data_IF_453221892659
#
_entry.id   IF_453221892659
#
_cell.length_a   1.000
_cell.length_b   1.000
_cell.length_c   1.000
_cell.angle_alpha   90.00
_cell.angle_beta   90.00
_cell.angle_gamma   90.00
#
_symmetry.space_group_name_H-M   'P 1'
#
loop_
_entity.id
_entity.type
_entity.pdbx_description
1 polymer ?
#
# COMPACT_ATOMS: atom_id res chain seq x y z
N UNK A 1 57.40 -47.75 23.55
CA UNK A 1 56.47 -47.60 22.52
C UNK A 1 55.15 -46.65 22.84
N UNK A 2 55.40 -45.41 23.15
CA UNK A 2 54.10 -44.54 23.18
C UNK A 2 53.35 -44.28 21.89
N UNK A 3 51.99 -44.76 21.81
CA UNK A 3 51.47 -44.17 20.85
C UNK A 3 50.83 -43.08 21.23
N UNK A 4 51.02 -42.23 19.71
CA UNK A 4 50.35 -40.51 19.75
C UNK A 4 49.14 -41.07 19.38
N UNK A 5 48.44 -40.80 19.83
CA UNK A 5 46.58 -40.24 19.47
C UNK A 5 46.53 -38.98 19.02
N UNK A 6 46.59 -39.44 16.94
CA UNK A 6 45.38 -38.55 16.24
C UNK A 6 44.23 -37.77 16.88
N UNK A 7 44.02 -36.57 17.38
CA UNK A 7 42.60 -36.21 16.98
C UNK A 7 42.08 -36.08 15.68
N UNK A 8 41.45 -36.63 14.88
CA UNK A 8 40.87 -36.17 14.00
C UNK A 8 39.25 -35.11 14.32
N UNK A 9 40.27 -33.79 13.78
CA UNK A 9 38.85 -32.68 14.10
C UNK A 9 37.99 -32.76 13.15
N UNK A 10 36.72 -33.42 13.37
CA UNK A 10 35.65 -33.33 12.02
C UNK A 10 35.45 -31.96 11.63
N UNK A 11 35.46 -31.70 10.61
CA UNK A 11 35.05 -30.30 10.35
C UNK A 11 33.66 -30.39 10.04
N UNK A 12 33.45 -30.15 11.11
CA UNK A 12 31.67 -29.63 10.51
C UNK A 12 31.41 -29.11 9.39
N UNK A 13 30.85 -29.94 8.00
CA UNK A 13 30.45 -28.62 7.46
C UNK A 13 29.70 -27.95 7.31
N UNK A 14 30.12 -26.55 7.10
CA UNK A 14 29.39 -25.74 6.86
C UNK A 14 28.14 -25.90 6.10
N UNK A 15 26.98 -25.84 6.90
CA UNK A 15 25.82 -25.84 5.55
C UNK A 15 25.98 -24.74 4.46
N UNK A 16 26.32 -25.33 3.22
CA UNK A 16 26.48 -23.89 2.34
C UNK A 16 25.88 -22.60 2.68
N UNK A 17 26.67 -21.62 2.29
CA UNK A 17 26.44 -19.96 3.05
C UNK A 17 24.75 -19.96 1.26
N UNK A 18 23.85 -19.49 2.32
CA UNK A 18 22.91 -19.11 1.66
C UNK A 18 22.62 -18.89 0.22
N UNK A 19 22.07 -19.14 -0.67
CA UNK A 19 21.68 -19.06 -2.44
C UNK A 19 20.94 -17.64 -2.59
N UNK A 20 20.98 -17.56 -3.63
CA UNK A 20 20.08 -16.38 -4.27
C UNK A 20 18.99 -17.24 -4.98
N UNK A 21 18.84 -18.30 -5.33
CA UNK A 21 17.53 -19.01 -5.63
C UNK A 21 17.21 -19.40 -4.97
N UNK A 22 17.62 -20.51 -3.97
CA UNK A 22 16.84 -21.13 -2.83
C UNK A 22 16.03 -20.46 -1.99
N UNK A 23 16.74 -19.32 -1.74
CA UNK A 23 16.97 -18.95 0.01
C UNK A 23 16.47 -17.56 -0.23
N UNK A 24 17.00 -16.60 -0.74
CA UNK A 24 16.70 -15.30 -0.79
C UNK A 24 15.40 -14.76 -1.61
N UNK A 25 15.58 -15.24 -3.01
CA UNK A 25 14.73 -14.76 -4.28
C UNK A 25 12.57 -15.34 -3.39
N UNK A 26 12.63 -16.53 -2.86
CA UNK A 26 11.18 -16.74 -2.30
C UNK A 26 10.96 -15.52 -0.95
N UNK A 27 11.87 -14.98 -0.16
CA UNK A 27 11.88 -13.74 0.72
C UNK A 27 11.49 -12.50 -0.17
N UNK A 28 12.25 -12.29 -1.28
CA UNK A 28 12.21 -11.03 -1.65
C UNK A 28 10.70 -10.83 -2.72
N UNK A 29 10.10 -12.28 -3.02
CA UNK A 29 9.29 -12.47 -4.11
C UNK A 29 8.13 -12.43 -2.98
N UNK A 30 8.11 -12.25 -1.80
CA UNK A 30 6.81 -12.57 -1.13
C UNK A 30 6.80 -11.34 -0.59
N UNK A 31 7.46 -10.82 -0.30
CA UNK A 31 7.96 -9.60 0.48
C UNK A 31 7.95 -8.14 -0.18
N UNK A 32 8.99 -8.03 -1.17
CA UNK A 32 9.88 -7.05 -1.57
C UNK A 32 9.07 -6.69 -3.17
N UNK A 33 9.49 -7.35 -3.84
CA UNK A 33 9.01 -7.43 -5.69
C UNK A 33 7.41 -6.76 -5.87
N UNK A 34 6.43 -6.64 -4.73
CA UNK A 34 5.23 -5.64 -5.08
C UNK A 34 5.43 -4.15 -5.45
N UNK A 35 6.72 -4.01 -5.13
CA UNK A 35 6.77 -2.46 -4.99
C UNK A 35 8.84 -2.66 -5.90
N UNK A 36 9.39 -3.83 -5.74
CA UNK A 36 10.75 -3.64 -6.75
C UNK A 36 10.46 -4.69 -7.69
N UNK A 37 9.61 -4.46 -8.55
CA UNK A 37 9.75 -5.34 -9.78
C UNK A 37 10.09 -3.81 -11.15
N UNK A 38 9.95 -4.40 -11.90
CA UNK A 38 10.47 -3.36 -13.73
C UNK A 38 8.83 -2.25 -13.37
N UNK A 39 9.61 -1.05 -13.39
CA UNK A 39 7.89 -0.47 -13.91
C UNK A 39 7.06 -0.18 -12.17
N UNK A 40 7.45 -0.92 -11.51
CA UNK A 40 7.04 -0.41 -10.37
C UNK A 40 7.38 0.78 -9.37
N UNK A 41 6.92 1.07 -8.25
CA UNK A 41 7.54 2.44 -7.72
C UNK A 41 9.12 1.92 -7.14
N UNK A 42 9.72 0.88 -6.64
CA UNK A 42 10.92 1.26 -6.30
C UNK A 42 11.90 1.43 -7.46
N UNK A 43 13.11 1.98 -7.38
CA UNK A 43 14.03 2.55 -8.38
C UNK A 43 14.75 1.21 -9.03
N UNK A 44 14.57 0.27 -8.16
CA UNK A 44 15.37 -1.64 -8.82
C UNK A 44 14.25 -2.66 -8.60
N UNK A 45 14.12 -3.32 -9.56
CA UNK A 45 13.77 -4.57 -9.58
C UNK A 45 14.85 -5.31 -8.53
N UNK A 46 14.05 -6.14 -8.03
CA UNK A 46 14.77 -7.59 -7.11
C UNK A 46 13.92 -8.78 -7.69
N UNK A 47 13.76 -8.64 -8.90
CA UNK A 47 13.00 -9.90 -9.65
C UNK A 47 13.57 -11.09 -10.01
N UNK A 48 15.10 -10.79 -10.24
CA UNK A 48 16.38 -11.43 -11.00
C UNK A 48 17.23 -11.34 -10.00
N UNK A 49 18.16 -12.34 -10.36
CA UNK A 49 19.50 -12.30 -9.36
C UNK A 49 20.62 -11.05 -9.84
N UNK A 50 20.90 -11.17 -11.05
CA UNK A 50 21.32 -10.03 -12.01
C UNK A 50 21.03 -8.55 -11.21
N UNK A 51 19.67 -8.46 -11.17
CA UNK A 51 19.07 -6.93 -10.73
C UNK A 51 19.01 -7.11 -9.25
N UNK A 52 18.68 -7.98 -8.16
CA UNK A 52 19.35 -8.05 -6.56
C UNK A 52 20.94 -7.77 -6.46
N UNK A 53 21.52 -8.54 -7.35
CA UNK A 53 23.05 -8.92 -6.25
C UNK A 53 23.70 -7.79 -6.15
N UNK A 54 23.57 -6.22 -6.98
CA UNK A 54 24.25 -4.95 -7.12
C UNK A 54 23.94 -4.58 -5.61
N UNK A 55 22.80 -4.56 -5.17
CA UNK A 55 21.86 -4.11 -4.20
C UNK A 55 22.19 -4.67 -3.13
N UNK A 56 22.79 -5.59 -2.54
CA UNK A 56 22.82 -6.84 -1.69
C UNK A 56 23.19 -6.58 0.06
N UNK A 57 23.91 -5.17 -0.28
CA UNK A 57 24.50 -4.56 1.18
C UNK A 57 23.34 -3.58 1.53
N UNK A 58 22.94 -3.18 0.76
CA UNK A 58 21.56 -2.05 0.67
C UNK A 58 20.56 -2.82 1.08
N UNK A 59 20.32 -4.06 0.78
CA UNK A 59 18.92 -4.87 1.04
C UNK A 59 19.71 -5.34 2.41
N UNK A 60 20.59 -5.86 2.92
CA UNK A 60 21.02 -6.37 4.49
C UNK A 60 20.57 -5.36 5.15
N UNK A 61 21.27 -3.95 5.06
CA UNK A 61 20.93 -3.14 5.81
C UNK A 61 19.99 -2.64 5.81
N UNK A 62 18.68 -2.59 4.68
CA UNK A 62 17.57 -2.50 5.27
C UNK A 62 16.74 -3.16 6.13
N UNK A 63 16.74 -4.45 5.46
CA UNK A 63 16.37 -5.60 6.30
C UNK A 63 16.34 -5.66 7.92
N UNK A 64 17.76 -5.66 8.12
CA UNK A 64 18.44 -5.59 9.75
C UNK A 64 18.18 -4.45 10.64
N UNK A 65 17.89 -3.73 9.76
CA UNK A 65 17.01 -2.21 10.47
C UNK A 65 15.82 -1.71 10.30
N UNK A 66 15.01 -3.02 9.74
CA UNK A 66 13.57 -3.33 9.97
C UNK A 66 12.89 -1.81 9.13
N UNK A 67 13.55 -1.14 8.70
CA UNK A 67 13.43 -0.05 7.56
C UNK A 67 12.30 -0.82 6.34
N UNK A 68 13.24 -1.72 5.60
CA UNK A 68 12.43 -2.92 4.64
C UNK A 68 12.00 -4.20 5.02
N UNK A 69 10.58 -4.87 4.57
CA UNK A 69 9.48 -4.21 3.96
C UNK A 69 9.33 -3.35 4.87
N UNK A 70 8.42 -1.95 4.98
CA UNK A 70 7.90 -0.96 5.62
C UNK A 70 6.55 -1.85 5.97
N UNK A 71 6.49 -2.31 7.56
CA UNK A 71 5.47 -2.62 8.22
C UNK A 71 5.56 -1.64 9.75
N UNK A 72 4.56 -1.40 10.32
CA UNK A 72 4.35 -0.44 11.53
C UNK A 72 4.33 -1.40 12.53
N UNK A 73 3.15 -2.32 12.41
CA UNK A 73 2.58 -2.40 13.37
C UNK A 73 3.18 -3.77 14.45
N UNK A 74 2.63 -3.33 15.54
CA UNK A 74 3.49 -4.25 16.65
C UNK A 74 3.07 -5.86 15.93
N UNK A 75 3.61 -6.63 16.02
CA UNK A 75 3.56 -8.42 15.68
C UNK A 75 2.50 -8.72 17.09
N UNK A 76 2.63 -8.01 18.27
CA UNK A 76 1.71 -8.98 19.39
C UNK A 76 0.80 -8.42 19.39
N UNK A 77 0.29 -7.52 19.20
CA UNK A 77 -1.32 -7.17 18.31
C UNK A 77 -2.00 -6.96 17.17
N UNK A 78 -2.90 -8.03 17.21
CA UNK A 78 -3.37 -8.44 15.89
C UNK A 78 -3.03 -9.48 15.41
N UNK A 79 -3.58 -9.66 14.07
CA UNK A 79 -3.27 -10.73 12.79
C UNK A 79 -3.73 -9.77 11.63
N UNK A 80 -3.32 -9.65 10.87
CA UNK A 80 -3.05 -8.90 9.06
C UNK A 80 -3.04 -9.81 8.32
N UNK A 81 -3.81 -10.03 7.29
CA UNK A 81 -3.59 -10.75 6.37
C UNK A 81 -2.76 -10.27 4.89
N UNK A 82 -2.41 -8.68 5.07
CA UNK A 82 -1.98 -8.12 4.26
C UNK A 82 -0.02 -8.03 5.43
N UNK A 83 0.61 -9.00 6.18
CA UNK A 83 1.71 -8.79 6.47
C UNK A 83 2.56 -9.11 6.12
N UNK A 84 3.82 -7.76 5.43
CA UNK A 84 4.44 -8.21 4.71
C UNK A 84 6.30 -8.00 5.52
N UNK A 85 6.00 -8.15 6.72
CA UNK A 85 6.90 -8.26 7.68
C UNK A 85 8.24 -9.24 7.96
N UNK A 86 9.59 -9.67 7.59
CA UNK A 86 10.42 -10.23 7.69
C UNK A 86 10.58 -10.77 8.97
N UNK A 87 10.17 -12.35 9.26
CA UNK A 87 10.29 -13.15 10.17
C UNK A 87 12.38 -12.97 10.42
N UNK A 88 13.18 -13.17 11.95
CA UNK A 88 13.90 -12.61 12.01
C UNK A 88 14.87 -13.65 11.30
N UNK A 89 14.74 -15.05 11.00
CA UNK A 89 15.60 -16.26 10.21
C UNK A 89 15.39 -15.96 8.95
N UNK A 90 14.45 -14.99 8.20
CA UNK A 90 14.35 -14.38 6.62
C UNK A 90 15.37 -13.16 6.71
N UNK A 91 15.49 -12.28 8.02
CA UNK A 91 16.49 -11.50 7.82
C UNK A 91 17.75 -12.37 7.83
N UNK A 92 18.30 -13.01 8.64
CA UNK A 92 19.39 -13.67 9.12
C UNK A 92 19.57 -14.55 7.94
N UNK A 93 19.12 -15.10 7.11
CA UNK A 93 19.25 -15.88 5.58
C UNK A 93 19.89 -14.96 5.00
N UNK A 94 19.26 -13.84 4.50
CA UNK A 94 19.89 -12.81 3.81
C UNK A 94 21.05 -12.20 4.13
N UNK A 95 21.16 -11.67 5.34
CA UNK A 95 22.40 -11.61 5.90
C UNK A 95 23.59 -12.32 5.57
N UNK A 96 23.36 -13.62 5.79
CA UNK A 96 24.19 -14.64 5.41
C UNK A 96 24.66 -14.96 4.27
N UNK A 97 23.69 -14.41 3.30
CA UNK A 97 24.03 -14.68 2.04
C UNK A 97 24.86 -13.58 1.51
N UNK A 98 24.32 -12.21 1.80
CA UNK A 98 25.13 -11.17 1.39
C UNK A 98 26.46 -11.39 2.52
N UNK A 99 26.70 -11.61 3.27
CA UNK A 99 28.32 -12.26 4.38
C UNK A 99 29.17 -13.19 3.13
N UNK A 100 28.48 -14.04 3.06
CA UNK A 100 28.96 -14.87 2.13
C UNK A 100 29.20 -14.52 0.83
N UNK A 101 28.91 -13.77 0.20
CA UNK A 101 29.69 -13.36 -0.73
C UNK A 101 28.12 -13.20 -2.17
N UNK A 102 26.96 -13.16 -1.24
CA UNK A 102 25.93 -13.17 -1.99
C UNK A 102 26.09 -13.93 -3.11
N UNK A 103 25.89 -15.76 -2.99
CA UNK A 103 25.87 -16.20 -4.08
C UNK A 103 24.72 -16.72 -5.00
N UNK A 104 24.52 -16.83 -6.58
CA UNK A 104 23.34 -17.01 -6.95
C UNK A 104 22.76 -18.38 -7.02
N UNK A 105 23.50 -19.56 -6.28
CA UNK A 105 22.89 -20.74 -6.60
C UNK A 105 22.78 -21.48 -7.44
N UNK A 106 22.08 -22.44 -7.37
CA UNK A 106 22.21 -23.48 -8.82
C UNK A 106 20.24 -22.99 -8.81
N UNK A 107 20.50 -22.48 -10.70
CA UNK A 107 19.36 -21.76 -10.89
C UNK A 107 17.41 -22.49 -11.25
N UNK A 108 17.94 -23.84 -11.26
CA UNK A 108 17.20 -24.51 -11.37
C UNK A 108 16.55 -24.81 -9.95
N UNK A 109 16.58 -24.39 -8.71
CA UNK A 109 16.10 -24.04 -7.61
C UNK A 109 15.61 -22.85 -7.35
N UNK A 110 15.82 -21.92 -8.48
CA UNK A 110 14.86 -20.65 -8.23
C UNK A 110 13.04 -21.37 -8.72
N UNK A 111 12.33 -20.39 -7.48
CA UNK A 111 11.32 -20.43 -7.40
C UNK A 111 10.50 -19.82 -8.20
N UNK A 112 9.56 -20.00 -9.27
CA UNK A 112 8.52 -19.25 -10.12
C UNK A 112 8.72 -18.14 -9.99
N UNK A 113 8.80 -16.82 -10.32
CA UNK A 113 8.58 -15.42 -10.67
C UNK A 113 6.99 -15.32 -10.20
N UNK A 114 7.09 -14.46 -9.12
CA UNK A 114 5.15 -14.33 -9.14
C UNK A 114 5.35 -13.58 -10.43
N UNK A 115 4.11 -13.77 -11.44
CA UNK A 115 3.26 -13.12 -12.51
C UNK A 115 2.81 -11.70 -12.10
N UNK A 116 2.45 -10.98 -12.76
CA UNK A 116 2.02 -9.20 -12.37
C UNK A 116 1.02 -9.36 -13.61
N UNK A 117 -0.13 -9.17 -13.31
CA UNK A 117 -0.98 -8.72 -14.46
C UNK A 117 -0.28 -7.67 -15.29
N UNK A 118 -0.40 -7.81 -16.92
CA UNK A 118 -0.01 -7.08 -17.71
C UNK A 118 -1.71 -6.15 -17.67
N UNK A 119 -0.94 -4.49 -17.73
CA UNK A 119 -2.07 -3.88 -17.84
C UNK A 119 -3.18 -3.51 -16.44
N UNK A 120 -3.61 -4.34 -16.18
CA UNK A 120 -4.99 -4.25 -14.84
C UNK A 120 -4.63 -5.09 -14.07
N UNK A 121 -3.93 -4.98 -12.76
CA UNK A 121 -3.90 -5.65 -11.49
C UNK A 121 -5.00 -6.32 -10.82
N UNK A 122 -6.45 -5.56 -11.17
CA UNK A 122 -7.79 -5.99 -10.78
C UNK A 122 -8.06 -7.02 -11.83
N UNK A 123 -7.92 -7.42 -12.95
CA UNK A 123 -8.01 -8.35 -13.69
C UNK A 123 -8.77 -7.27 -15.34
N UNK A 124 -9.80 -7.52 -15.70
CA UNK A 124 -10.07 -6.87 -16.45
C UNK A 124 -11.30 -6.04 -16.14
N UNK A 125 -11.41 -4.86 -16.25
CA UNK A 125 -12.43 -3.63 -15.30
C UNK A 125 -13.91 -4.00 -16.29
N UNK A 126 -14.94 -3.72 -15.67
CA UNK A 126 -16.02 -3.50 -15.84
C UNK A 126 -16.23 -1.99 -16.52
N UNK A 127 -16.08 -1.08 -15.69
CA UNK A 127 -15.74 -0.13 -16.08
C UNK A 127 -14.21 1.06 -16.09
N UNK A 128 -14.19 1.77 -16.81
CA UNK A 128 -12.98 2.68 -16.83
C UNK A 128 -13.44 4.24 -17.01
N UNK A 129 -12.90 4.46 -16.09
CA UNK A 129 -13.09 5.91 -15.69
C UNK A 129 -11.78 6.52 -16.07
N UNK A 130 -11.53 7.78 -16.81
CA UNK A 130 -10.51 8.75 -17.67
C UNK A 130 -10.56 10.12 -17.39
N UNK A 131 -9.29 10.59 -17.02
CA UNK A 131 -9.29 11.67 -17.10
C UNK A 131 -9.21 12.44 -18.23
N UNK A 132 -10.31 13.69 -18.42
CA UNK A 132 -10.57 13.85 -19.96
C UNK A 132 -9.72 14.51 -20.68
N UNK A 133 -9.07 14.97 -19.96
CA UNK A 133 -7.34 15.67 -20.43
C UNK A 133 -6.29 14.97 -19.68
N UNK A 134 -5.50 14.94 -20.56
CA UNK A 134 -4.06 14.89 -20.25
C UNK A 134 -3.31 15.61 -19.34
N UNK A 135 -2.15 15.50 -18.50
CA UNK A 135 -1.95 16.37 -17.70
C UNK A 135 0.16 16.41 -17.60
N UNK A 136 0.16 17.18 -18.56
CA UNK A 136 1.90 17.18 -18.41
C UNK A 136 2.38 17.84 -17.25
N UNK A 137 3.44 16.94 -17.27
CA UNK A 137 4.29 17.08 -15.94
C UNK A 137 5.75 18.04 -15.92
N UNK A 138 5.93 19.15 -15.91
CA UNK A 138 7.21 19.88 -16.02
C UNK A 138 8.25 18.23 -15.62
N UNK A 139 9.39 18.87 -16.57
CA UNK A 139 10.55 18.20 -16.19
C UNK A 139 11.61 18.25 -14.78
N UNK A 140 11.07 20.02 -14.50
CA UNK A 140 11.95 19.95 -13.28
C UNK A 140 11.13 21.06 -12.07
N UNK A 141 11.09 21.21 -11.07
CA UNK A 141 9.77 22.06 -10.50
C UNK A 141 9.06 21.59 -8.94
N UNK A 142 8.65 22.45 -8.00
CA UNK A 142 7.01 21.61 -7.31
C UNK A 142 6.11 21.83 -8.33
N UNK A 143 5.45 20.69 -8.49
CA UNK A 143 3.80 20.41 -8.48
C UNK A 143 3.25 20.95 -7.38
N UNK A 144 2.15 22.01 -7.93
CA UNK A 144 0.78 21.56 -6.33
C UNK A 144 0.33 20.61 -6.92
N UNK A 145 -0.21 20.39 -5.79
CA UNK A 145 -1.99 19.52 -5.68
C UNK A 145 -2.96 20.13 -6.65
N UNK A 146 -3.07 18.96 -7.23
CA UNK A 146 -4.44 19.86 -8.35
C UNK A 146 -5.54 18.49 -8.12
N UNK A 147 -6.29 18.78 -8.32
CA UNK A 147 -7.89 18.41 -8.20
C UNK A 147 -8.45 17.78 -9.59
N UNK A 148 -8.99 16.65 -10.16
CA UNK A 148 -9.38 16.70 -11.60
C UNK A 148 -10.59 15.98 -10.86
N UNK A 149 -11.37 16.26 -11.75
CA UNK A 149 -13.18 15.72 -11.68
C UNK A 149 -13.02 14.93 -13.00
N UNK A 150 -13.94 13.62 -12.77
CA UNK A 150 -13.86 12.81 -13.79
C UNK A 150 -15.32 12.50 -13.42
N UNK A 151 -16.40 12.31 -14.95
CA UNK A 151 -17.51 12.15 -15.06
C UNK A 151 -17.80 10.82 -14.86
N UNK A 152 -18.35 9.88 -14.01
CA UNK A 152 -19.11 8.46 -14.44
C UNK A 152 -19.87 8.42 -15.06
N UNK A 153 -21.02 9.08 -15.51
CA UNK A 153 -21.96 9.08 -16.57
C UNK A 153 -23.23 8.09 -16.67
N UNK A 154 -22.65 7.50 -14.72
CA UNK A 154 -23.64 6.14 -14.78
C UNK A 154 -24.86 6.69 -14.43
N UNK A 155 -25.65 5.64 -14.94
CA UNK A 155 -26.98 5.56 -15.27
C UNK A 155 -28.19 4.84 -13.93
N UNK A 156 -27.19 4.05 -13.51
CA UNK A 156 -27.55 3.28 -12.43
C UNK A 156 -26.83 3.43 -11.02
N UNK A 157 -26.93 3.15 -9.92
CA UNK A 157 -26.11 2.43 -8.70
C UNK A 157 -25.07 1.17 -9.18
N UNK A 158 -23.82 1.63 -9.29
CA UNK A 158 -23.43 0.27 -9.05
C UNK A 158 -22.48 -0.07 -7.90
N UNK A 159 -21.95 -1.40 -8.08
CA UNK A 159 -21.57 -1.99 -6.66
C UNK A 159 -20.22 -2.62 -6.89
N UNK A 160 -19.25 -2.03 -6.33
CA UNK A 160 -17.91 -2.49 -7.18
C UNK A 160 -17.25 -3.35 -5.81
N UNK A 161 -16.36 -4.47 -6.51
CA UNK A 161 -15.79 -5.45 -5.66
C UNK A 161 -13.99 -5.04 -5.55
N UNK A 162 -13.83 -4.13 -6.41
CA UNK A 162 -12.38 -4.11 -6.70
C UNK A 162 -12.27 -2.86 -7.34
N UNK A 163 -10.94 -1.82 -7.36
CA UNK A 163 -10.95 -0.20 -7.83
C UNK A 163 -9.11 -0.59 -7.71
N UNK A 164 -8.77 -0.33 -9.05
CA UNK A 164 -7.16 0.22 -9.35
C UNK A 164 -6.91 1.99 -10.02
N UNK A 165 -6.11 2.84 -9.36
CA UNK A 165 -5.67 3.81 -9.96
C UNK A 165 -4.46 3.59 -10.88
N UNK A 166 -4.70 3.90 -11.96
CA UNK A 166 -3.61 3.45 -13.15
C UNK A 166 -3.18 4.93 -13.61
N UNK A 167 -1.65 5.54 -13.16
CA UNK A 167 -1.66 6.31 -14.08
C UNK A 167 -1.01 6.07 -15.23
N UNK A 168 -1.11 6.71 -16.73
CA UNK A 168 -0.41 6.53 -17.74
C UNK A 168 1.48 6.36 -17.40
N UNK A 169 2.03 7.04 -16.90
CA UNK A 169 3.36 6.79 -16.08
C UNK A 169 3.31 7.25 -14.61
N UNK A 170 3.74 5.98 -13.82
CA UNK A 170 3.90 5.68 -12.18
C UNK A 170 4.58 6.65 -11.28
N UNK A 171 6.11 6.97 -12.12
CA UNK A 171 7.28 7.62 -11.99
C UNK A 171 6.79 8.86 -11.74
N UNK A 172 5.97 9.85 -12.04
CA UNK A 172 5.56 10.97 -12.15
C UNK A 172 4.79 11.15 -10.64
N UNK A 173 4.12 10.20 -10.40
CA UNK A 173 2.73 10.79 -9.31
C UNK A 173 3.41 9.44 -7.80
N UNK A 174 3.47 10.65 -6.54
CA UNK A 174 3.51 10.23 -5.68
C UNK A 174 2.45 9.56 -5.17
N UNK A 175 1.37 10.10 -4.96
CA UNK A 175 0.19 9.56 -4.61
C UNK A 175 -1.34 10.26 -5.58
N UNK A 176 -1.95 9.27 -5.22
CA UNK A 176 -3.30 10.25 -5.46
C UNK A 176 -4.66 9.81 -4.44
N UNK A 177 -5.40 10.45 -4.26
CA UNK A 177 -6.43 10.45 -3.48
C UNK A 177 -7.51 10.60 -4.11
N UNK A 178 -8.81 9.81 -4.49
CA UNK A 178 -10.32 9.64 -5.09
C UNK A 178 -11.31 9.62 -3.92
N UNK A 179 -12.02 10.76 -4.14
CA UNK A 179 -13.15 10.88 -3.70
C UNK A 179 -14.48 10.79 -4.96
N UNK A 180 -16.16 9.98 -4.32
CA UNK A 180 -16.98 10.28 -4.78
C UNK A 180 -18.09 11.08 -4.59
N UNK A 181 -18.17 12.25 -5.42
CA UNK A 181 -18.90 12.91 -4.87
C UNK A 181 -20.25 13.37 -5.90
N UNK A 182 -21.09 14.13 -5.49
CA UNK A 182 -22.49 14.82 -6.24
C UNK A 182 -22.17 15.07 -7.77
N UNK A 183 -22.72 14.02 -8.32
CA UNK A 183 -23.18 14.94 -9.68
C UNK A 183 -23.77 16.53 -9.34
N UNK A 184 -23.90 17.63 -10.23
CA UNK A 184 -24.66 18.33 -10.66
C UNK A 184 -25.48 18.85 -11.58
N UNK A 185 -25.79 17.32 -12.40
CA UNK A 185 -26.01 17.52 -14.23
C UNK A 185 -26.01 17.70 -14.89
N UNK A 186 -24.47 18.35 -14.86
CA UNK A 186 -23.47 18.65 -15.61
C UNK A 186 -21.97 18.08 -15.74
N UNK A 187 -21.75 18.11 -16.85
CA UNK A 187 -20.03 17.31 -17.17
C UNK A 187 -19.64 18.48 -16.04
N UNK A 188 -18.26 18.23 -15.36
CA UNK A 188 -17.81 18.61 -14.52
C UNK A 188 -16.30 19.16 -15.14
N UNK A 189 -15.81 20.18 -15.20
CA UNK A 189 -14.84 21.12 -15.91
C UNK A 189 -13.25 20.19 -15.58
N UNK A 190 -13.06 19.65 -16.87
CA UNK A 190 -11.83 18.74 -16.67
C UNK A 190 -10.76 18.85 -16.47
N UNK A 191 -10.58 20.75 -16.47
CA UNK A 191 -8.95 21.64 -16.32
C UNK A 191 -8.81 21.03 -14.69
N UNK A 192 -7.36 20.46 -14.58
CA UNK A 192 -6.53 20.74 -13.34
C UNK A 192 -7.34 22.06 -12.33
N UNK A 193 -7.91 21.49 -11.33
CA UNK A 193 -7.47 22.75 -9.90
C UNK A 193 -6.73 22.79 -8.73
N UNK A 194 -6.40 24.13 -8.55
CA UNK A 194 -5.82 24.16 -7.16
C UNK A 194 -6.60 23.48 -6.17
N UNK A 195 -7.54 23.62 -5.70
CA UNK A 195 -8.58 23.72 -5.05
C UNK A 195 -9.70 22.69 -5.31
N UNK A 196 -10.16 21.82 -4.51
CA UNK A 196 -12.00 21.26 -3.82
C UNK A 196 -12.77 22.32 -4.35
N UNK A 197 -13.70 21.96 -5.37
CA UNK A 197 -14.96 22.28 -5.52
C UNK A 197 -15.42 22.14 -3.72
N UNK A 198 -16.41 23.55 -3.35
CA UNK A 198 -16.75 22.88 -1.79
C UNK A 198 -18.24 23.10 -1.90
N UNK A 199 -18.82 22.97 -3.06
CA UNK A 199 -20.32 23.16 -3.44
C UNK A 199 -20.29 21.33 -3.66
N UNK A 200 -19.52 20.88 -3.87
CA UNK A 200 -20.13 19.01 -4.27
C UNK A 200 -19.88 18.32 -3.00
N UNK A 201 -20.95 18.24 -2.33
CA UNK A 201 -20.59 16.71 -1.29
C UNK A 201 -20.21 15.25 -1.79
N UNK A 202 -19.18 15.05 -0.54
CA UNK A 202 -19.15 13.93 -0.88
C UNK A 202 -20.03 12.50 -0.92
N UNK A 203 -20.17 11.77 -1.42
CA UNK A 203 -21.20 10.93 -1.71
C UNK A 203 -20.77 9.27 -1.57
N UNK A 204 -20.89 7.85 -1.29
CA UNK A 204 -20.05 6.97 -1.05
C UNK A 204 -18.87 6.92 -0.84
N UNK A 205 -18.47 8.14 -0.41
CA UNK A 205 -16.76 7.74 0.26
C UNK A 205 -16.20 7.97 -0.99
N UNK A 206 -14.64 7.55 -0.76
CA UNK A 206 -13.50 7.50 -1.61
C UNK A 206 -13.64 6.18 -2.26
N UNK A 207 -13.02 5.77 -3.92
CA UNK A 207 -12.10 4.61 -3.86
C UNK A 207 -10.99 4.20 -4.04
N UNK A 208 -10.79 4.20 -2.59
CA UNK A 208 -9.01 4.37 -2.40
C UNK A 208 -7.90 5.59 -2.71
N UNK A 209 -6.91 5.30 -2.56
CA UNK A 209 -5.77 6.13 -3.54
C UNK A 209 -4.96 5.26 -3.66
N UNK A 210 -4.20 6.15 -4.69
CA UNK A 210 -2.70 5.45 -4.96
C UNK A 210 -1.54 5.72 -4.18
N UNK A 211 -0.88 4.88 -3.38
CA UNK A 211 0.33 5.30 -2.31
C UNK A 211 1.70 4.50 -2.19
N UNK A 212 2.56 4.99 -1.53
CA UNK A 212 3.25 4.21 -1.75
C UNK A 212 2.99 2.50 -0.92
N UNK A 213 3.12 1.22 -1.81
CA UNK A 213 2.52 -0.18 -0.80
C UNK A 213 0.97 -0.28 -1.42
N UNK A 214 0.38 1.00 -1.68
CA UNK A 214 -1.09 0.08 -1.90
C UNK A 214 -1.13 0.94 -3.67
N UNK A 215 -1.43 -0.44 -4.38
CA UNK A 215 -1.73 -0.19 -6.00
C UNK A 215 -2.84 -0.46 -6.84
N UNK A 216 -3.63 -1.18 -5.66
CA UNK A 216 -5.14 -1.34 -6.23
C UNK A 216 -5.85 -1.70 -4.75
N UNK A 217 -7.31 -1.71 -4.84
CA UNK A 217 -8.36 -2.59 -3.80
C UNK A 217 -9.31 -3.57 -3.94
N UNK A 218 -8.88 -4.52 -3.52
CA UNK A 218 -9.85 -5.69 -3.71
C UNK A 218 -10.96 -5.67 -2.04
N UNK A 219 -12.05 -5.70 -2.32
CA UNK A 219 -12.75 -5.74 -1.20
C UNK A 219 -13.06 -7.33 -0.92
N UNK A 220 -13.42 -8.29 0.67
CA UNK A 220 -13.58 -8.92 1.08
C UNK A 220 -14.96 -9.42 0.11
N UNK A 221 -14.82 -11.25 0.12
CA UNK A 221 -16.20 -11.78 -0.86
C UNK A 221 -17.52 -11.29 0.19
N UNK A 222 -18.20 -10.82 -0.36
CA UNK A 222 -19.57 -10.37 -0.07
C UNK A 222 -19.52 -8.96 0.17
N UNK A 223 -18.37 -8.08 0.08
CA UNK A 223 -18.17 -6.48 0.49
C UNK A 223 -18.17 -6.09 -0.64
N UNK A 224 -18.84 -4.61 -0.52
CA UNK A 224 -18.49 -4.12 -1.88
C UNK A 224 -18.71 -2.33 -1.26
N UNK A 225 -18.42 -1.67 -2.23
CA UNK A 225 -18.35 0.06 -2.60
C UNK A 225 -19.39 0.19 -3.60
N UNK A 226 -20.61 1.33 -2.99
CA UNK A 226 -21.52 1.86 -4.09
C UNK A 226 -20.91 2.57 -4.21
N UNK A 227 -20.93 3.10 -5.95
CA UNK A 227 -20.87 4.29 -7.44
C UNK A 227 -21.89 4.53 -7.58
N UNK A 228 -22.94 6.26 -6.48
CA UNK A 228 -24.34 6.30 -7.15
C UNK A 228 -24.02 6.23 -8.42
N UNK A 229 -25.57 6.59 -9.11
CA UNK A 229 -26.38 6.84 -10.31
C UNK A 229 -25.59 8.24 -10.52
N UNK A 230 -25.19 8.73 -11.64
CA UNK A 230 -24.59 10.36 -12.10
C UNK A 230 -23.50 10.73 -10.74
N UNK A 231 -23.33 10.30 -9.88
CA UNK A 231 -21.76 10.72 -9.29
C UNK A 231 -20.86 11.12 -10.27
N UNK A 232 -19.77 12.38 -10.00
CA UNK A 232 -18.24 11.89 -10.74
C UNK A 232 -17.44 11.75 -9.25
N UNK A 233 -15.99 11.33 -9.88
CA UNK A 233 -15.20 11.15 -9.09
C UNK A 233 -13.97 12.49 -9.30
N UNK A 234 -13.34 12.70 -8.03
CA UNK A 234 -12.52 13.58 -7.80
C UNK A 234 -11.22 12.88 -7.84
N UNK A 235 -10.42 13.11 -8.39
CA UNK A 235 -8.48 12.87 -8.17
C UNK A 235 -8.05 14.20 -7.54
N UNK A 236 -7.88 13.56 -5.94
CA UNK A 236 -6.48 14.66 -5.76
C UNK A 236 -4.87 13.94 -6.19
N UNK A 237 -4.15 14.67 -7.35
CA UNK A 237 -3.20 14.60 -7.56
C UNK A 237 -2.18 15.26 -7.35
N UNK A 238 -0.92 14.75 -6.24
CA UNK A 238 0.42 15.29 -6.62
C UNK A 238 1.56 14.04 -7.01
N UNK A 239 1.97 15.52 -8.32
CA UNK A 239 3.06 15.01 -8.97
C UNK A 239 4.38 15.23 -8.15
N UNK A 240 5.73 14.34 -8.78
CA UNK A 240 6.56 14.76 -8.64
C UNK A 240 7.62 14.59 -9.61
N UNK A 241 8.52 15.84 -9.95
CA UNK A 241 9.12 16.13 -11.36
C UNK A 241 10.40 15.23 -11.27
N UNK A 242 10.87 14.59 -12.24
CA UNK A 242 11.70 13.65 -12.73
C UNK A 242 12.73 14.01 -13.17
N UNK A 243 13.24 15.03 -13.86
CA UNK A 243 14.09 15.60 -14.82
C UNK A 243 14.12 15.57 -16.24
N UNK A 244 12.46 15.13 -16.44
CA UNK A 244 12.35 14.91 -18.06
C UNK A 244 10.45 15.29 -18.02
N UNK A 245 9.95 16.30 -18.85
CA UNK A 245 8.44 16.06 -19.35
C UNK A 245 7.89 15.06 -19.61
N UNK A 246 6.86 14.70 -18.81
CA UNK A 246 6.27 13.59 -18.78
C UNK A 246 4.33 13.81 -18.79
N UNK A 247 4.02 12.95 -19.76
CA UNK A 247 2.37 13.54 -19.74
C UNK A 247 1.61 11.93 -19.13
N UNK A 248 0.88 12.77 -18.21
CA UNK A 248 -0.42 11.47 -17.58
C UNK A 248 -1.52 11.86 -17.86
N UNK A 249 -2.34 10.78 -18.03
CA UNK A 249 -3.86 10.63 -18.29
C UNK A 249 -4.07 9.46 -17.32
N UNK A 250 -3.98 9.64 -16.00
CA UNK A 250 -4.61 8.84 -15.16
C UNK A 250 -6.06 8.20 -15.51
N UNK A 251 -5.88 6.87 -15.57
CA UNK A 251 -7.43 5.67 -15.62
C UNK A 251 -8.08 5.24 -14.00
N UNK A 252 -9.09 4.73 -14.01
CA UNK A 252 -9.76 4.43 -13.28
C UNK A 252 -10.43 3.32 -13.33
N UNK A 253 -9.69 2.27 -12.98
CA UNK A 253 -10.59 0.72 -13.57
C UNK A 253 -11.21 -0.01 -12.10
N UNK A 254 -12.77 -0.19 -12.55
CA UNK A 254 -13.48 -0.92 -11.39
C UNK A 254 -13.95 -2.17 -11.96
N UNK A 255 -14.07 -3.27 -11.30
CA UNK A 255 -14.98 -4.70 -11.26
C UNK A 255 -15.88 -4.73 -10.27
N UNK A 256 -17.26 -4.83 -10.81
CA UNK A 256 -18.66 -5.07 -10.27
C UNK A 256 -18.63 -6.44 -9.41
N UNK A 257 -19.13 -6.12 -8.18
CA UNK A 257 -19.96 -7.28 -7.30
C UNK A 257 -20.61 -8.06 -8.74
N UNK A 258 -20.69 -9.26 -8.48
CA UNK A 258 -21.52 -10.10 -9.06
C UNK A 258 -23.09 -10.38 -8.22
N UNK A 259 -22.80 -10.53 -6.77
CA UNK A 259 -24.02 -10.50 -6.11
C UNK A 259 -24.85 -8.98 -5.99
N UNK A 260 -26.18 -9.79 -5.98
CA UNK A 260 -27.61 -8.63 -5.77
C UNK A 260 -27.06 -7.85 -4.67
N UNK A 261 -27.00 -6.47 -4.84
CA UNK A 261 -26.75 -5.66 -3.67
C UNK A 261 -27.12 -6.11 -2.32
N UNK A 262 -28.44 -6.51 -2.28
CA UNK A 262 -29.45 -7.11 -1.21
C UNK A 262 -28.55 -8.26 -0.36
N UNK A 263 -27.42 -8.43 -1.18
CA UNK A 263 -26.13 -9.81 -0.60
C UNK A 263 -25.18 -8.99 -0.27
N UNK A 264 -24.77 -8.07 -0.54
CA UNK A 264 -23.93 -7.34 -0.06
C UNK A 264 -23.87 -6.35 1.06
N UNK A 265 -22.36 -6.76 1.87
CA UNK A 265 -21.81 -5.53 2.91
C UNK A 265 -21.55 -4.27 1.77
N UNK A 266 -21.99 -3.35 2.58
CA UNK A 266 -21.55 -2.39 2.17
C UNK A 266 -20.30 -1.66 2.86
N UNK A 267 -19.32 -1.67 1.71
CA UNK A 267 -17.73 -1.43 2.28
C UNK A 267 -18.10 0.18 2.40
N UNK A 268 -17.49 0.77 3.54
CA UNK A 268 -17.67 1.95 4.30
C UNK A 268 -16.38 1.99 5.59
N UNK A 269 -16.79 2.93 6.16
CA UNK A 269 -15.93 3.41 7.17
C UNK A 269 -15.68 4.90 6.85
N UNK A 270 -15.03 5.75 7.94
CA UNK A 270 -15.10 7.13 8.01
C UNK A 270 -14.10 7.18 8.80
N UNK A 271 -13.03 8.19 8.72
CA UNK A 271 -12.38 8.93 9.74
C UNK A 271 -12.86 9.13 11.19
N UNK A 272 -12.07 8.76 11.86
CA UNK A 272 -12.35 8.80 13.27
C UNK A 272 -11.31 10.31 13.39
N UNK A 273 -11.28 11.46 13.20
CA UNK A 273 -10.81 12.43 13.69
C UNK A 273 -11.29 13.28 14.80
N UNK A 274 -10.49 13.60 15.50
CA UNK A 274 -10.46 15.03 16.39
C UNK A 274 -9.88 16.05 15.74
N UNK A 275 -10.80 16.76 14.91
CA UNK A 275 -10.17 18.46 14.39
C UNK A 275 -10.03 19.28 15.10
N UNK A 276 -10.20 19.73 16.80
CA UNK A 276 -10.11 20.24 17.12
C UNK A 276 -8.95 20.50 18.52
N UNK A 277 -7.71 19.72 18.21
CA UNK A 277 -6.43 20.04 19.20
C UNK A 277 -5.74 21.01 18.53
N UNK A 278 -4.82 21.74 19.05
CA UNK A 278 -3.22 22.34 19.10
C UNK A 278 -2.52 21.58 19.52
N UNK A 279 -1.80 21.01 19.01
CA UNK A 279 0.18 20.87 19.22
C UNK A 279 0.92 21.83 20.16
N UNK A 280 1.23 22.34 21.77
CA UNK A 280 1.77 23.13 21.98
C UNK A 280 2.76 23.21 21.56
N UNK A 281 3.43 24.65 20.93
CA UNK A 281 5.13 24.39 20.80
C UNK A 281 5.80 23.77 21.69
N UNK A 282 7.11 22.65 21.39
CA UNK A 282 7.82 21.99 22.19
C UNK A 282 7.03 21.28 22.79
N UNK A 283 5.92 20.44 22.96
CA UNK A 283 5.45 19.35 23.19
C UNK A 283 6.44 17.82 22.34
N UNK A 284 6.99 17.41 23.38
CA UNK A 284 7.69 16.40 22.99
C UNK A 284 6.35 15.02 22.53
N UNK A 285 5.19 14.78 22.51
CA UNK A 285 4.45 13.80 22.59
C UNK A 285 3.36 14.24 23.30
N UNK A 286 2.40 15.17 22.25
CA UNK A 286 1.13 15.29 22.80
C UNK A 286 0.23 13.97 21.87
N UNK A 287 -0.63 13.77 23.09
CA UNK A 287 -2.15 13.06 22.25
C UNK A 287 -2.60 13.48 21.93
N UNK A 288 -3.74 13.27 21.05
CA UNK A 288 -4.72 13.11 20.54
C UNK A 288 -5.78 11.85 20.04
N UNK A 289 -6.82 12.19 20.97
CA UNK A 289 -7.80 10.83 20.58
C UNK A 289 -8.93 11.37 19.96
N UNK A 290 -9.46 10.61 19.30
CA UNK A 290 -10.65 10.32 18.41
C UNK A 290 -11.46 8.99 18.67
N UNK A 291 -13.12 9.81 18.87
CA UNK A 291 -14.06 8.55 19.32
C UNK A 291 -15.22 8.89 18.26
N UNK A 292 -15.64 7.31 17.73
CA UNK A 292 -16.85 6.93 17.44
C UNK A 292 -17.60 5.68 17.77
N UNK A 293 -18.54 6.17 18.38
CA UNK A 293 -20.16 5.21 18.48
C UNK A 293 -20.08 4.10 17.42
N UNK A 294 -20.78 3.06 17.12
CA UNK A 294 -21.33 2.62 16.27
C UNK A 294 -22.82 1.87 16.64
N UNK A 295 -23.67 2.36 16.21
CA UNK A 295 -24.97 2.05 16.44
C UNK A 295 -25.68 1.02 15.84
N UNK A 296 -25.19 -0.14 15.22
CA UNK A 296 -24.92 -1.32 14.76
C UNK A 296 -23.84 -2.15 14.40
N UNK A 297 -24.35 -3.40 14.61
CA UNK A 297 -23.39 -4.38 14.26
C UNK A 297 -22.32 -4.15 13.13
N UNK A 298 -20.99 -4.33 13.40
CA UNK A 298 -20.33 -3.01 12.30
C UNK A 298 -19.08 -4.87 12.39
N UNK A 299 -18.59 -5.04 11.06
CA UNK A 299 -17.40 -5.83 10.74
C UNK A 299 -16.34 -5.04 11.00
N UNK A 300 -15.23 -4.75 11.79
CA UNK A 300 -14.04 -4.27 11.09
C UNK A 300 -13.07 -5.24 10.31
N UNK A 301 -12.71 -4.55 8.88
CA UNK A 301 -12.13 -5.10 8.27
C UNK A 301 -10.47 -4.72 7.99
N UNK A 302 -10.21 -3.75 8.10
CA UNK A 302 -9.01 -2.83 8.30
C UNK A 302 -9.18 -1.55 8.64
N UNK A 303 -7.82 -1.17 8.84
CA UNK A 303 -7.50 0.38 9.76
C UNK A 303 -6.61 1.05 9.15
N UNK A 304 -6.54 2.29 9.10
CA UNK A 304 -5.76 3.06 8.22
C UNK A 304 -4.74 4.21 9.15
N UNK A 305 -4.02 4.38 10.00
CA UNK A 305 -3.77 5.30 10.58
C UNK A 305 -2.90 6.29 9.66
N UNK A 306 -3.70 7.87 9.94
CA UNK A 306 -2.81 8.49 8.80
C UNK A 306 -2.98 9.85 10.22
N UNK A 307 -1.60 10.52 10.00
CA UNK A 307 -1.01 11.89 10.71
C UNK A 307 -0.44 12.85 9.62
N UNK A 308 0.06 13.48 9.86
CA UNK A 308 1.02 14.07 9.22
C UNK A 308 2.61 14.24 9.54
N UNK A 309 3.60 15.02 9.33
CA UNK A 309 4.97 15.28 9.72
C UNK A 309 5.44 14.92 11.10
N UNK A 310 4.43 15.33 12.11
CA UNK A 310 4.27 15.37 13.49
C UNK A 310 3.79 13.86 14.04
N UNK A 311 3.00 13.13 13.58
CA UNK A 311 2.76 11.93 13.89
C UNK A 311 3.99 11.31 14.77
N UNK A 312 3.85 9.88 15.66
CA UNK A 312 4.59 8.94 15.97
C UNK A 312 4.48 8.12 16.34
N UNK A 313 3.06 7.73 16.79
CA UNK A 313 2.50 6.21 17.21
C UNK A 313 0.94 6.45 16.87
N UNK A 314 0.11 5.25 16.55
CA UNK A 314 -0.91 5.03 16.72
C UNK A 314 -1.82 3.96 17.39
N UNK A 315 -2.39 3.52 18.11
CA UNK A 315 -3.50 2.98 19.11
C UNK A 315 -5.20 2.90 18.25
N UNK A 316 -4.67 1.67 17.69
CA UNK A 316 -6.37 1.68 17.68
C UNK A 316 -7.13 0.59 18.73
N UNK A 317 -8.48 1.23 19.56
CA UNK A 317 -9.14 0.38 20.79
C UNK A 317 -10.44 0.35 20.25
N UNK A 318 -10.86 -0.89 20.11
CA UNK A 318 -12.20 -1.36 20.16
C UNK A 318 -12.60 -1.36 21.89
N UNK A 319 -13.50 -0.42 22.21
CA UNK A 319 -14.68 -0.56 23.30
C UNK A 319 -16.01 -1.10 22.97
N UNK A 320 -16.05 -2.32 24.16
CA UNK A 320 -17.51 -2.88 23.74
C UNK A 320 -18.52 -3.05 24.77
N UNK A 321 -19.79 -3.02 24.90
CA UNK A 321 -20.74 -2.81 25.62
C UNK A 321 -20.83 -3.29 26.97
N UNK A 322 -19.83 -3.94 27.06
CA UNK A 322 -19.81 -4.99 28.42
C UNK A 322 -18.61 -4.41 28.91
N UNK A 323 -18.02 -3.20 28.59
CA UNK A 323 -17.25 -2.52 28.85
C UNK A 323 -15.43 -3.16 28.74
N UNK A 324 -15.41 -4.41 27.97
CA UNK A 324 -14.19 -5.02 27.43
C UNK A 324 -13.07 -3.73 26.83
N UNK A 325 -12.16 -4.60 26.38
CA UNK A 325 -11.16 -3.02 25.53
C UNK A 325 -10.12 -3.98 25.01
N UNK A 326 -9.90 -3.87 23.75
CA UNK A 326 -9.20 -4.62 22.99
C UNK A 326 -8.57 -3.70 21.75
N UNK A 327 -7.57 -3.72 21.85
CA UNK A 327 -6.30 -2.95 21.33
C UNK A 327 -6.69 -4.18 19.86
N UNK A 328 -6.80 -3.50 18.58
CA UNK A 328 -6.36 -3.85 17.41
C UNK A 328 -5.78 -3.83 16.47
N UNK A 329 -5.31 -2.94 16.77
CA UNK A 329 -3.99 -2.10 15.79
C UNK A 329 -3.08 -0.95 17.12
N UNK A 330 -1.68 -1.45 17.07
CA UNK A 330 -0.63 -0.48 17.78
C UNK A 330 0.36 -0.50 16.09
N UNK A 331 0.65 0.69 16.54
CA UNK A 331 1.97 1.14 15.41
C UNK A 331 2.51 1.93 16.05
N UNK A 332 3.71 1.33 16.89
CA UNK A 332 4.62 2.39 17.45
C UNK A 332 5.41 3.43 16.97
N UNK A 333 5.78 2.78 15.89
CA UNK A 333 6.90 3.90 15.19
C UNK A 333 5.85 4.75 13.87
N UNK A 334 5.48 5.17 13.91
CA UNK A 334 4.57 6.20 12.59
C UNK A 334 5.27 6.72 11.58
N UNK A 335 5.39 6.45 10.59
CA UNK A 335 6.46 6.92 9.61
C UNK A 335 5.17 7.58 8.57
N UNK A 336 4.86 8.88 7.90
CA UNK A 336 4.29 9.48 7.30
C UNK A 336 4.50 9.36 6.25
N UNK A 337 5.57 8.64 5.32
CA UNK A 337 5.84 7.99 4.06
C UNK A 337 5.57 6.90 3.70
N UNK A 338 5.03 6.21 4.65
CA UNK A 338 4.32 4.88 5.06
C UNK A 338 3.35 4.80 5.58
N UNK A 339 2.22 5.31 4.42
CA UNK A 339 0.72 5.13 4.99
C UNK A 339 0.02 3.96 4.51
N UNK A 340 0.11 2.85 5.40
CA UNK A 340 -0.17 1.68 5.19
C UNK A 340 -1.20 1.45 5.66
N UNK A 341 -2.14 -0.26 4.88
CA UNK A 341 -3.63 -0.07 5.56
C UNK A 341 -3.23 -1.32 6.46
N UNK A 342 -3.54 -1.94 7.45
CA UNK A 342 -3.82 -2.80 8.10
C UNK A 342 -5.37 -4.00 7.90
N UNK A 343 -5.19 -4.64 7.25
CA UNK A 343 -6.42 -5.46 6.67
C UNK A 343 -6.26 -6.97 7.99
N UNK A 344 -7.50 -6.80 8.83
CA UNK A 344 -7.27 -7.94 9.56
C UNK A 344 -7.67 -9.30 8.77
N UNK A 345 -7.07 -10.25 9.83
CA UNK A 345 -7.03 -11.62 8.74
C UNK A 345 -8.22 -12.75 9.60
#
# INVERSE_FOLDING_TARGET
MMTAAVLVCASSASAGAPTFSKDVAPILFKSCVECHRPSAMAPMSLMTYEDARPWARAIRQKVATRQMPPWGADPTVGKYSNDVSLKQAEIDTIAAWVDGGAPEGNRAELPAAPTFAEGWSIGKPDFVFTMQQPFTVPADGTVPYMYVSIPTNLKEDIWIKAVELKPTDRRVVHHIISNIVEGNGKAPDPEPKLTRDPSRKEVGGGLGGLVPGRLYGEFEEGVARKIPAGADIVLQMHYTTIGQRVVDQTQIGVVLAREPPAKLRAEGGGAIPNMQFVIPPGDPNYEVVGKQTFDRDTYLSSMYPHMHVRGKDATYTILYPDGREEVVLRVPKYDFNWQLSYKLA
#
